data_IF_024679619449
#
_entry.id   IF_024679619449
#
_cell.length_a   1.000
_cell.length_b   1.000
_cell.length_c   1.000
_cell.angle_alpha   90.00
_cell.angle_beta   90.00
_cell.angle_gamma   90.00
#
_symmetry.space_group_name_H-M   'P 1'
#
loop_
_entity.id
_entity.type
_entity.pdbx_description
1 polymer ?
#
# COMPACT_ATOMS: atom_id res chain seq x y z
N UNK A 1 34.90 20.10 12.65
CA UNK A 1 34.20 20.75 11.16
C UNK A 1 34.30 22.02 11.68
N UNK A 2 35.09 22.63 10.25
CA UNK A 2 34.67 23.77 10.12
C UNK A 2 33.52 24.10 9.43
N UNK A 3 33.03 25.20 9.88
CA UNK A 3 31.94 26.12 9.82
C UNK A 3 31.51 26.74 8.67
N UNK A 4 33.12 26.77 7.83
CA UNK A 4 33.00 27.60 6.90
C UNK A 4 32.70 26.64 5.16
N UNK A 5 34.07 25.45 5.38
CA UNK A 5 34.14 24.47 4.34
C UNK A 5 33.17 23.36 4.58
N UNK A 6 32.45 23.13 5.61
CA UNK A 6 32.39 21.79 6.65
C UNK A 6 32.99 20.63 6.08
N UNK A 7 34.29 21.11 5.85
CA UNK A 7 35.22 19.46 6.26
C UNK A 7 35.79 19.51 7.17
N UNK A 8 35.76 18.28 7.99
CA UNK A 8 36.26 17.71 8.76
C UNK A 8 37.69 17.60 8.94
N UNK A 9 38.65 17.72 10.03
CA UNK A 9 39.54 18.43 10.32
C UNK A 9 39.92 17.51 11.89
N UNK A 10 41.17 16.95 11.60
CA UNK A 10 41.66 16.25 12.68
C UNK A 10 42.57 17.35 13.62
N UNK A 11 42.22 17.57 15.01
CA UNK A 11 42.95 18.79 15.97
C UNK A 11 43.50 17.85 16.69
N UNK A 12 44.98 17.99 17.17
CA UNK A 12 45.93 17.26 18.18
C UNK A 12 46.06 18.72 18.90
N UNK A 13 45.33 18.53 20.34
CA UNK A 13 45.88 19.69 21.62
C UNK A 13 46.80 18.87 21.81
N UNK A 14 47.88 19.69 22.41
CA UNK A 14 49.04 19.56 23.05
C UNK A 14 48.66 19.60 25.04
N UNK A 15 47.90 20.15 25.22
CA UNK A 15 47.56 20.31 26.32
C UNK A 15 45.50 20.68 26.74
N UNK A 16 45.43 20.54 27.87
CA UNK A 16 43.77 21.00 28.37
C UNK A 16 44.01 22.36 27.83
N UNK A 17 42.42 22.96 27.87
CA UNK A 17 42.29 24.29 27.58
C UNK A 17 42.79 25.21 26.25
N UNK A 18 43.46 26.10 26.37
CA UNK A 18 43.48 27.25 25.11
C UNK A 18 45.08 26.44 23.87
N UNK A 19 45.12 26.30 23.02
CA UNK A 19 46.17 25.73 22.08
C UNK A 19 46.12 26.80 21.20
N UNK A 20 47.52 27.11 20.74
CA UNK A 20 48.03 27.86 19.71
C UNK A 20 48.47 27.25 18.79
N UNK A 21 48.28 27.25 17.29
CA UNK A 21 48.70 26.31 16.10
C UNK A 21 48.07 26.89 14.71
N UNK A 22 48.55 26.22 13.76
CA UNK A 22 48.21 26.31 12.65
C UNK A 22 47.28 26.61 12.08
N UNK A 23 46.26 27.29 11.59
CA UNK A 23 44.88 26.82 11.12
C UNK A 23 45.01 25.34 9.95
N UNK A 24 43.91 24.08 10.31
CA UNK A 24 44.32 23.28 9.60
C UNK A 24 43.51 23.92 8.47
N UNK A 25 42.55 24.81 8.11
CA UNK A 25 41.66 25.06 6.54
C UNK A 25 42.75 25.89 5.86
N UNK A 26 43.47 27.34 6.52
CA UNK A 26 44.17 28.06 5.65
C UNK A 26 45.34 28.33 5.86
N UNK A 27 46.30 27.37 6.71
CA UNK A 27 47.80 27.68 6.95
C UNK A 27 48.46 26.88 5.52
N UNK A 28 48.15 26.01 5.09
CA UNK A 28 48.51 25.70 3.57
C UNK A 28 48.76 26.61 2.28
N UNK A 29 48.11 27.38 2.33
CA UNK A 29 47.75 28.48 1.47
C UNK A 29 48.56 29.72 1.10
N UNK A 30 49.18 29.65 2.61
CA UNK A 30 50.04 31.17 3.18
C UNK A 30 51.23 30.87 3.33
N UNK A 31 51.84 32.16 2.78
CA UNK A 31 53.13 32.73 2.68
C UNK A 31 53.86 31.95 4.15
N UNK A 32 53.39 32.26 5.41
CA UNK A 32 53.88 31.47 6.80
C UNK A 32 52.98 30.59 7.12
N UNK A 33 53.17 29.41 6.88
CA UNK A 33 52.21 28.15 7.33
C UNK A 33 52.61 27.95 8.29
N UNK A 34 53.18 27.85 9.31
CA UNK A 34 53.77 27.96 10.88
C UNK A 34 52.87 28.94 11.58
N UNK A 35 52.22 29.93 11.41
CA UNK A 35 51.90 30.91 11.49
C UNK A 35 50.99 30.56 12.85
N UNK A 36 50.99 30.67 14.39
CA UNK A 36 50.21 29.85 15.09
C UNK A 36 48.55 30.84 15.48
N UNK A 37 48.01 31.07 14.07
CA UNK A 37 46.44 32.11 13.96
C UNK A 37 45.30 31.16 14.45
N UNK A 38 45.52 30.10 14.82
CA UNK A 38 44.34 29.85 15.04
C UNK A 38 44.25 28.99 16.75
N UNK A 39 43.40 29.21 17.06
CA UNK A 39 43.05 29.32 18.79
C UNK A 39 41.92 28.20 18.93
N UNK A 40 42.17 26.80 19.67
CA UNK A 40 41.57 25.57 19.90
C UNK A 40 41.43 25.21 21.42
N UNK A 41 40.45 25.53 21.99
CA UNK A 41 39.67 25.10 23.51
C UNK A 41 39.50 23.54 23.33
N UNK A 42 41.07 22.78 23.97
CA UNK A 42 40.48 21.55 23.87
C UNK A 42 39.41 20.88 24.65
N UNK A 43 38.93 21.43 25.80
CA UNK A 43 37.60 20.92 26.99
C UNK A 43 36.63 21.70 26.01
N UNK A 44 36.81 22.32 25.27
CA UNK A 44 35.05 23.03 24.59
C UNK A 44 35.08 22.10 23.80
N UNK A 45 35.92 21.63 22.65
CA UNK A 45 36.10 21.62 21.60
C UNK A 45 35.79 22.12 20.60
N UNK A 46 36.05 23.62 20.40
CA UNK A 46 35.82 24.52 19.68
C UNK A 46 36.87 25.38 19.12
N UNK A 47 37.03 26.22 17.84
CA UNK A 47 38.02 26.63 17.54
C UNK A 47 37.95 27.85 16.95
N UNK A 48 38.88 28.87 17.06
CA UNK A 48 38.61 30.34 15.39
C UNK A 48 40.02 30.56 15.17
N UNK A 49 40.08 30.89 13.66
CA UNK A 49 41.58 31.52 13.53
C UNK A 49 41.05 32.77 12.83
N UNK A 50 41.94 33.66 13.70
CA UNK A 50 42.16 34.92 13.37
C UNK A 50 42.29 35.23 12.07
N UNK A 51 42.98 34.31 11.19
CA UNK A 51 43.12 34.92 9.94
C UNK A 51 42.02 34.54 8.76
N UNK A 52 41.65 33.55 8.51
CA UNK A 52 39.98 33.41 7.85
C UNK A 52 39.02 33.37 8.80
N UNK A 53 38.88 33.97 9.72
CA UNK A 53 37.70 34.38 10.64
C UNK A 53 36.88 33.11 10.54
N UNK A 54 37.00 31.63 10.55
CA UNK A 54 36.55 30.50 10.47
C UNK A 54 36.24 30.04 11.50
N UNK A 55 35.21 29.31 11.77
CA UNK A 55 34.81 28.59 13.31
C UNK A 55 34.93 27.34 13.19
N UNK A 56 35.90 26.61 14.35
CA UNK A 56 35.56 25.01 14.37
C UNK A 56 34.48 24.37 15.66
N UNK A 57 33.62 23.40 15.30
CA UNK A 57 33.27 22.84 16.07
C UNK A 57 33.38 21.09 15.82
N UNK A 58 33.48 20.76 17.28
CA UNK A 58 33.07 19.17 17.76
C UNK A 58 32.39 18.62 15.76
N UNK A 59 32.90 17.48 15.84
CA UNK A 59 31.99 16.99 14.70
C UNK A 59 31.41 15.53 15.43
N UNK A 60 29.80 15.54 15.48
CA UNK A 60 29.20 14.70 15.87
C UNK A 60 28.70 13.92 14.79
N UNK A 61 29.14 12.62 14.15
CA UNK A 61 28.73 11.78 13.16
C UNK A 61 27.21 11.49 13.34
N UNK A 62 26.40 11.92 12.33
CA UNK A 62 24.75 11.80 12.15
C UNK A 62 24.61 10.40 12.53
N UNK A 63 23.95 9.37 13.63
CA UNK A 63 23.62 8.24 13.68
C UNK A 63 22.86 8.23 13.04
N UNK A 64 22.17 7.91 12.28
CA UNK A 64 21.05 7.09 10.96
C UNK A 64 20.28 6.13 12.19
N UNK A 65 19.18 6.94 13.14
CA UNK A 65 18.34 5.53 13.14
C UNK A 65 17.59 4.57 12.28
N UNK A 66 18.16 3.19 12.94
CA UNK A 66 17.84 2.43 11.84
C UNK A 66 15.66 2.78 12.79
N UNK A 67 15.48 2.65 11.50
CA UNK A 67 14.07 2.68 11.96
C UNK A 67 13.00 0.93 11.45
N UNK A 68 12.52 0.56 12.47
CA UNK A 68 12.51 -1.21 12.19
C UNK A 68 11.15 -1.11 11.66
N UNK A 69 10.59 -1.36 10.20
CA UNK A 69 9.02 -1.15 9.64
C UNK A 69 8.42 -2.39 10.51
N UNK A 70 7.32 -1.89 10.80
CA UNK A 70 6.03 -3.58 11.17
C UNK A 70 5.90 -3.80 10.43
N UNK A 71 5.66 -4.99 10.33
CA UNK A 71 4.92 -6.16 9.79
C UNK A 71 3.56 -6.34 9.81
N UNK A 72 2.52 -5.64 8.86
CA UNK A 72 1.43 -6.07 9.22
C UNK A 72 1.54 -7.51 8.56
N UNK A 73 0.70 -8.51 9.73
CA UNK A 73 0.68 -9.64 9.49
C UNK A 73 -0.81 -9.96 9.08
N UNK A 74 -0.97 -10.25 7.58
CA UNK A 74 -2.09 -10.54 6.38
C UNK A 74 -3.18 -11.14 7.89
N UNK A 75 -4.50 -10.54 7.58
CA UNK A 75 -5.40 -10.77 8.27
C UNK A 75 -6.67 -11.39 7.48
N UNK A 76 -7.67 -12.15 8.02
CA UNK A 76 -8.85 -12.64 6.75
C UNK A 76 -9.89 -12.00 7.87
N UNK A 77 -10.27 -10.62 7.26
CA UNK A 77 -11.56 -9.96 8.58
C UNK A 77 -12.96 -10.49 7.58
N UNK A 78 -13.09 -11.09 6.45
CA UNK A 78 -14.19 -11.39 6.22
C UNK A 78 -14.84 -12.80 6.98
N UNK A 79 -15.98 -13.17 5.94
CA UNK A 79 -16.27 -14.71 6.80
C UNK A 79 -16.18 -15.41 5.69
N UNK A 80 -15.02 -15.45 4.62
CA UNK A 80 -15.03 -16.48 3.72
C UNK A 80 -13.75 -17.35 4.12
N UNK A 81 -13.92 -18.65 3.76
CA UNK A 81 -12.58 -18.96 4.05
C UNK A 81 -11.16 -18.06 3.17
N UNK A 82 -9.55 -18.41 4.26
CA UNK A 82 -8.65 -17.48 3.93
C UNK A 82 -7.99 -18.49 1.65
N UNK A 83 -8.76 -19.37 1.64
CA UNK A 83 -8.57 -19.77 0.42
C UNK A 83 -9.38 -18.88 -0.68
N UNK A 84 -10.65 -18.42 -0.68
CA UNK A 84 -11.30 -17.89 -1.15
C UNK A 84 -11.01 -16.40 -1.18
N UNK A 85 -10.31 -15.80 0.15
CA UNK A 85 -9.46 -14.38 0.24
C UNK A 85 -8.83 -14.53 -0.57
N UNK A 86 -7.73 -15.24 -0.66
CA UNK A 86 -6.55 -15.09 -1.28
C UNK A 86 -6.63 -15.49 -2.74
N UNK A 87 -7.50 -16.27 -3.18
CA UNK A 87 -7.86 -16.70 -4.12
C UNK A 87 -8.76 -14.80 -5.16
N UNK A 88 -9.27 -14.29 -4.33
CA UNK A 88 -9.96 -12.78 -4.92
C UNK A 88 -8.51 -12.08 -4.80
N UNK A 89 -8.02 -12.15 -3.20
CA UNK A 89 -6.96 -11.01 -3.74
C UNK A 89 -5.82 -11.27 -4.45
N UNK A 90 -5.08 -12.19 -5.39
CA UNK A 90 -4.50 -13.01 -6.13
C UNK A 90 -5.29 -12.10 -7.63
N UNK A 91 -6.71 -11.43 -7.84
CA UNK A 91 -7.02 -10.85 -8.57
C UNK A 91 -7.47 -9.54 -8.44
N UNK A 92 -6.37 -9.17 -7.75
CA UNK A 92 -6.86 -7.53 -7.12
C UNK A 92 -7.59 -7.35 -6.52
N UNK A 93 -8.88 -7.97 -5.82
CA UNK A 93 -10.09 -7.77 -5.37
C UNK A 93 -9.67 -7.86 -3.45
N UNK A 94 -10.15 -6.80 -2.94
CA UNK A 94 -9.76 -6.38 -1.50
C UNK A 94 -11.00 -7.30 -0.49
N UNK A 95 -10.38 -7.52 0.30
CA UNK A 95 -11.58 -7.79 0.97
C UNK A 95 -12.79 -7.19 1.73
N UNK A 96 -12.49 -5.40 1.76
CA UNK A 96 -13.40 -4.20 1.67
C UNK A 96 -14.42 -4.74 0.66
N UNK A 97 -13.61 -4.59 -0.43
CA UNK A 97 -14.66 -4.62 -1.88
C UNK A 97 -15.48 -6.20 -1.33
N UNK A 98 -14.73 -6.96 -1.04
CA UNK A 98 -16.03 -8.32 -1.06
C UNK A 98 -16.81 -8.10 -0.07
N UNK A 99 -16.84 -7.60 1.14
CA UNK A 99 -17.24 -7.30 2.02
C UNK A 99 -18.92 -6.46 1.60
N UNK A 100 -18.25 -5.08 1.59
CA UNK A 100 -18.97 -4.47 0.26
C UNK A 100 -20.09 -4.88 -0.47
N UNK A 101 -19.95 -5.88 -1.40
CA UNK A 101 -20.65 -6.43 -1.96
C UNK A 101 -21.45 -7.32 -1.80
N UNK A 102 -21.12 -8.03 -0.41
CA UNK A 102 -21.66 -8.60 0.34
C UNK A 102 -21.53 -10.68 -0.26
N UNK A 103 -20.14 -10.64 -0.87
CA UNK A 103 -19.91 -12.16 -1.37
C UNK A 103 -19.50 -13.06 -0.07
N UNK A 104 -20.31 -14.08 -0.24
CA UNK A 104 -20.22 -14.87 1.06
C UNK A 104 -19.52 -16.37 0.32
N UNK A 105 -19.61 -17.35 0.85
CA UNK A 105 -19.02 -18.86 0.77
C UNK A 105 -19.88 -19.63 1.45
N UNK A 106 -20.49 -20.66 0.68
CA UNK A 106 -21.15 -21.87 1.39
C UNK A 106 -21.11 -23.43 0.69
N UNK A 107 -21.45 -24.37 1.10
CA UNK A 107 -21.24 -25.58 0.23
C UNK A 107 -22.65 -25.34 -0.03
N UNK A 108 -22.91 -25.86 -1.05
CA UNK A 108 -23.97 -26.04 -2.08
C UNK A 108 -23.79 -27.06 -3.02
N UNK A 109 -25.04 -27.82 -3.17
CA UNK A 109 -25.06 -29.19 -4.22
C UNK A 109 -25.18 -28.43 -5.86
N UNK A 110 -24.22 -28.99 -6.42
CA UNK A 110 -23.60 -28.36 -8.01
C UNK A 110 -24.19 -29.96 -8.66
N UNK A 111 -25.20 -29.69 -9.79
CA UNK A 111 -25.94 -30.47 -10.33
C UNK A 111 -24.62 -30.94 -11.29
N UNK A 112 -23.70 -30.23 -11.82
CA UNK A 112 -22.30 -30.62 -12.57
C UNK A 112 -21.27 -31.87 -12.29
N UNK A 113 -21.63 -31.69 -10.54
CA UNK A 113 -20.29 -32.25 -10.40
C UNK A 113 -21.22 -33.43 -9.27
N UNK A 114 -22.37 -33.53 -9.37
CA UNK A 114 -23.23 -34.65 -8.44
C UNK A 114 -22.99 -34.67 -7.34
N UNK A 115 -22.18 -33.51 -6.60
CA UNK A 115 -21.76 -33.11 -4.81
C UNK A 115 -21.82 -32.21 -4.33
N UNK A 116 -22.10 -31.75 -3.27
CA UNK A 116 -22.13 -30.29 -2.24
C UNK A 116 -20.27 -29.99 -2.76
N UNK A 117 -20.57 -28.93 -3.00
CA UNK A 117 -18.86 -28.61 -3.57
C UNK A 117 -19.42 -26.59 -2.70
N UNK A 118 -17.89 -26.20 -1.81
CA UNK A 118 -17.66 -25.14 -1.67
C UNK A 118 -17.49 -24.39 -2.56
N UNK A 119 -18.85 -23.38 -2.24
CA UNK A 119 -19.12 -22.29 -3.51
C UNK A 119 -19.04 -20.98 -3.00
N UNK A 120 -18.26 -19.83 -3.66
CA UNK A 120 -18.66 -18.62 -3.67
C UNK A 120 -20.04 -18.23 -3.64
N UNK A 121 -20.45 -17.13 -3.32
CA UNK A 121 -22.12 -16.73 -3.09
C UNK A 121 -21.97 -15.51 -3.54
N UNK A 122 -22.43 -15.00 -4.64
CA UNK A 122 -22.92 -14.05 -5.38
C UNK A 122 -24.44 -13.74 -4.92
N UNK A 123 -24.60 -12.44 -4.41
CA UNK A 123 -26.33 -12.32 -3.62
C UNK A 123 -26.59 -11.17 -5.05
N UNK A 124 -27.80 -11.29 -5.28
CA UNK A 124 -28.03 -10.64 -6.55
C UNK A 124 -29.37 -9.77 -5.54
N UNK A 125 -29.52 -8.57 -5.18
CA UNK A 125 -30.08 -7.53 -4.53
C UNK A 125 -30.74 -6.11 -5.51
N UNK A 126 -32.40 -5.84 -5.14
CA UNK A 126 -33.00 -5.08 -6.20
C UNK A 126 -33.81 -4.34 -4.69
N UNK A 127 -33.43 -3.32 -4.35
CA UNK A 127 -33.97 -2.14 -3.56
C UNK A 127 -33.65 -2.55 -2.35
N UNK A 128 -32.20 -3.03 -1.93
CA UNK A 128 -31.60 -3.68 -0.86
C UNK A 128 -32.58 -5.38 -0.63
N UNK A 129 -33.20 -5.64 -1.54
CA UNK A 129 -33.79 -6.61 -1.03
C UNK A 129 -32.95 -8.07 -1.70
N UNK A 130 -33.05 -8.73 -1.13
CA UNK A 130 -32.14 -10.10 -2.12
C UNK A 130 -33.33 -11.04 -2.52
N UNK A 131 -33.02 -11.13 -4.19
CA UNK A 131 -33.88 -11.12 -5.21
C UNK A 131 -33.51 -12.42 -5.87
N UNK A 132 -32.21 -12.75 -5.64
CA UNK A 132 -31.52 -14.31 -6.19
C UNK A 132 -29.81 -14.60 -5.75
N UNK A 133 -29.82 -15.39 -6.00
CA UNK A 133 -28.29 -15.66 -5.60
C UNK A 133 -27.86 -16.94 -6.57
N UNK A 134 -26.57 -16.55 -6.81
CA UNK A 134 -25.57 -17.23 -7.69
C UNK A 134 -24.48 -17.84 -7.14
N UNK A 135 -23.87 -19.43 -7.39
CA UNK A 135 -23.03 -20.32 -6.37
C UNK A 135 -22.32 -20.42 -7.47
N UNK A 136 -20.88 -20.69 -7.21
CA UNK A 136 -19.63 -20.87 -8.31
C UNK A 136 -18.73 -21.99 -7.48
N UNK A 137 -18.02 -23.07 -8.07
CA UNK A 137 -17.56 -23.72 -7.29
C UNK A 137 -16.15 -23.49 -7.79
N UNK A 138 -15.26 -23.79 -7.24
CA UNK A 138 -13.91 -23.94 -7.65
C UNK A 138 -13.46 -24.39 -9.09
N UNK A 139 -14.21 -25.15 -9.94
CA UNK A 139 -13.81 -25.71 -10.99
C UNK A 139 -14.76 -25.04 -12.44
N UNK A 140 -15.34 -23.34 -11.61
CA UNK A 140 -15.82 -22.76 -12.42
C UNK A 140 -17.18 -23.68 -13.53
N UNK A 141 -18.11 -24.22 -12.16
CA UNK A 141 -19.79 -24.39 -12.01
C UNK A 141 -20.12 -23.43 -11.94
N UNK A 142 -21.56 -23.02 -12.33
CA UNK A 142 -22.56 -22.10 -11.61
C UNK A 142 -23.66 -22.75 -11.59
N UNK A 143 -23.95 -21.95 -10.61
CA UNK A 143 -26.01 -22.52 -10.50
C UNK A 143 -26.57 -21.19 -9.74
N UNK A 144 -27.56 -20.77 -10.17
CA UNK A 144 -28.08 -20.04 -9.96
C UNK A 144 -29.61 -20.57 -8.74
N UNK A 145 -29.98 -20.04 -7.60
CA UNK A 145 -30.84 -20.37 -6.94
C UNK A 145 -32.62 -20.78 -7.64
N UNK A 146 -33.04 -21.88 -7.53
CA UNK A 146 -34.13 -22.66 -8.66
C UNK A 146 -35.27 -21.41 -8.21
N UNK A 147 -35.73 -21.21 -9.23
CA UNK A 147 -37.10 -20.43 -8.88
C UNK A 147 -37.38 -18.98 -8.93
N UNK A 148 -35.77 -18.53 -8.23
CA UNK A 148 -35.72 -16.86 -8.19
C UNK A 148 -35.77 -16.02 -9.77
N UNK A 149 -36.27 -15.17 -9.82
CA UNK A 149 -36.29 -13.96 -10.63
C UNK A 149 -34.94 -14.01 -11.27
N UNK A 150 -34.78 -13.73 -12.55
CA UNK A 150 -33.16 -13.49 -13.15
C UNK A 150 -33.32 -11.90 -13.39
N UNK A 151 -32.54 -11.05 -12.54
CA UNK A 151 -31.97 -10.15 -12.54
C UNK A 151 -30.35 -9.48 -12.57
N UNK A 152 -30.18 -8.58 -13.26
CA UNK A 152 -28.60 -7.94 -13.10
C UNK A 152 -27.96 -8.34 -11.70
N UNK A 153 -26.80 -8.60 -11.87
CA UNK A 153 -25.94 -7.96 -10.70
C UNK A 153 -25.62 -7.20 -10.61
N UNK A 154 -25.74 -6.20 -9.10
CA UNK A 154 -25.49 -5.10 -8.65
C UNK A 154 -26.87 -3.98 -9.34
N UNK A 155 -27.93 -4.53 -9.54
CA UNK A 155 -28.92 -4.14 -9.84
C UNK A 155 -28.73 -2.49 -9.59
N UNK A 156 -29.11 -2.04 -8.00
CA UNK A 156 -28.82 -1.18 -7.71
C UNK A 156 -28.16 0.00 -8.63
N UNK A 157 -27.46 -0.37 -9.00
CA UNK A 157 -26.15 0.99 -9.25
C UNK A 157 -26.91 1.45 -10.54
N UNK A 158 -28.11 0.37 -11.02
CA UNK A 158 -29.30 1.54 -12.47
C UNK A 158 -29.90 2.62 -11.65
N UNK A 159 -30.18 3.05 -10.46
CA UNK A 159 -30.98 3.61 -9.88
C UNK A 159 -29.59 4.24 -9.46
N UNK A 160 -28.76 4.62 -9.00
CA UNK A 160 -27.73 5.92 -8.73
C UNK A 160 -27.27 6.42 -9.70
N UNK A 161 -26.68 5.42 -11.09
CA UNK A 161 -26.03 6.72 -12.20
C UNK A 161 -26.35 6.77 -13.71
N UNK A 162 -25.95 7.61 -14.33
CA UNK A 162 -26.47 7.56 -15.30
C UNK A 162 -26.52 7.16 -16.55
N UNK A 163 -24.97 6.82 -16.56
CA UNK A 163 -24.37 5.71 -17.36
C UNK A 163 -23.73 4.68 -16.53
N UNK A 164 -24.42 3.43 -17.60
CA UNK A 164 -24.03 1.90 -16.57
C UNK A 164 -23.03 1.25 -18.07
N UNK A 165 -21.73 0.90 -17.18
CA UNK A 165 -21.22 -0.62 -17.55
C UNK A 165 -21.51 -1.89 -17.73
N UNK A 166 -22.00 -2.66 -18.52
CA UNK A 166 -22.04 -3.65 -18.19
C UNK A 166 -20.78 -4.76 -18.93
N UNK A 167 -20.66 -6.16 -18.06
CA UNK A 167 -19.95 -7.26 -18.29
C UNK A 167 -20.70 -8.53 -17.70
N UNK A 168 -19.37 -9.16 -18.78
CA UNK A 168 -20.47 -10.67 -18.80
C UNK A 168 -20.13 -11.60 -17.40
N UNK A 169 -19.28 -11.26 -16.20
CA UNK A 169 -19.48 -11.98 -14.92
C UNK A 169 -19.08 -11.11 -14.32
N UNK A 170 -19.59 -12.02 -12.91
CA UNK A 170 -19.88 -11.47 -11.74
C UNK A 170 -18.43 -11.08 -11.19
N UNK A 171 -16.95 -11.35 -11.56
CA UNK A 171 -16.11 -11.42 -11.04
C UNK A 171 -15.11 -10.18 -12.26
N UNK A 172 -15.63 -9.87 -13.20
CA UNK A 172 -15.31 -8.52 -13.65
C UNK A 172 -15.82 -7.28 -13.46
N UNK A 173 -17.38 -7.70 -12.49
CA UNK A 173 -17.58 -6.21 -11.94
C UNK A 173 -17.45 -5.64 -10.52
N UNK A 174 -16.65 -6.91 -10.19
CA UNK A 174 -16.07 -6.79 -8.83
C UNK A 174 -14.79 -6.36 -8.98
N UNK A 175 -14.19 -6.50 -9.89
CA UNK A 175 -12.84 -5.90 -10.39
C UNK A 175 -13.15 -4.45 -10.89
N UNK A 176 -13.67 -4.33 -11.84
CA UNK A 176 -14.34 -2.65 -11.97
C UNK A 176 -15.05 -1.72 -11.08
N UNK A 177 -15.32 -2.42 -10.06
CA UNK A 177 -15.60 -2.21 -8.49
C UNK A 177 -14.41 -1.86 -7.79
N UNK A 178 -13.94 -2.77 -7.61
CA UNK A 178 -12.75 -2.69 -6.58
C UNK A 178 -11.65 -1.35 -7.92
N UNK A 179 -11.49 -0.92 -8.76
CA UNK A 179 -10.96 0.40 -9.77
C UNK A 179 -11.42 1.21 -9.60
N UNK A 180 -12.96 1.74 -8.87
CA UNK A 180 -13.38 2.71 -8.48
C UNK A 180 -14.87 2.78 -9.42
N UNK A 181 -14.78 1.82 -10.16
CA UNK A 181 -15.94 2.01 -11.50
C UNK A 181 -17.53 1.23 -10.17
N UNK A 182 -18.58 2.22 -9.66
CA UNK A 182 -19.55 1.77 -8.72
C UNK A 182 -20.64 1.63 -9.59
N UNK A 183 -20.72 1.86 -11.37
CA UNK A 183 -22.05 1.73 -12.19
C UNK A 183 -21.32 0.77 -12.68
N UNK A 184 -21.62 -0.74 -12.44
CA UNK A 184 -20.78 -1.78 -13.38
C UNK A 184 -21.89 -2.42 -12.97
N UNK A 185 -22.62 -3.50 -13.77
CA UNK A 185 -23.56 -4.30 -13.17
C UNK A 185 -23.36 -5.56 -14.09
N UNK A 186 -23.39 -6.74 -13.90
CA UNK A 186 -23.00 -8.56 -14.88
C UNK A 186 -24.31 -8.99 -14.92
N UNK A 187 -24.54 -9.36 -16.12
CA UNK A 187 -25.70 -10.49 -16.86
C UNK A 187 -25.22 -11.51 -15.99
N UNK A 188 -26.49 -12.37 -15.61
CA UNK A 188 -26.68 -13.25 -14.65
C UNK A 188 -26.40 -14.57 -15.23
N UNK A 189 -26.08 -15.10 -16.65
CA UNK A 189 -26.34 -16.35 -17.22
C UNK A 189 -25.42 -16.09 -18.82
N UNK A 190 -24.19 -15.25 -18.59
CA UNK A 190 -22.87 -14.86 -19.82
C UNK A 190 -24.04 -14.27 -20.91
N UNK A 191 -23.45 -14.11 -21.99
CA UNK A 191 -23.83 -13.19 -22.63
C UNK A 191 -24.06 -14.11 -24.05
N UNK A 192 -25.28 -15.22 -23.22
CA UNK A 192 -25.54 -15.62 -24.59
C UNK A 192 -27.09 -15.33 -25.14
N UNK A 193 -27.29 -15.16 -26.62
CA UNK A 193 -28.14 -14.61 -27.17
C UNK A 193 -29.42 -15.37 -27.08
N UNK A 194 -29.55 -16.24 -26.33
CA UNK A 194 -30.57 -16.70 -26.52
C UNK A 194 -31.67 -16.66 -25.77
N UNK A 195 -31.44 -15.81 -24.42
CA UNK A 195 -32.74 -15.59 -23.16
C UNK A 195 -32.19 -13.90 -22.58
N UNK A 196 -32.99 -13.03 -23.56
CA UNK A 196 -32.59 -11.61 -22.92
C UNK A 196 -33.93 -11.18 -22.14
N UNK A 197 -34.46 -11.78 -21.51
CA UNK A 197 -36.05 -11.71 -20.14
C UNK A 197 -35.62 -11.09 -19.46
N UNK A 198 -34.56 -10.41 -19.02
CA UNK A 198 -33.65 -9.56 -18.15
C UNK A 198 -33.90 -8.31 -18.81
N UNK A 199 -33.30 -7.92 -19.59
CA UNK A 199 -33.12 -6.75 -20.55
C UNK A 199 -35.01 -5.68 -20.34
#
# INVERSE_FOLDING_TARGET
ISLSTRQVYEITANKNGENQMPCPECSQNRRKKNAKSFSYNAEKEVGYCNHCDTRFVRHTPFEQKQYIKPELKWENFTKLSDNAVKWFENRGISQKTLLMMKIGEKKEWMPQTEKEMNCIVFPYFRNGELINTKFRDGKKNFKLYSGAELIWWNYDALKTFEEIIIVEGEIDALSAIQAGFGNVISVPNGASTGKMEYF
#
